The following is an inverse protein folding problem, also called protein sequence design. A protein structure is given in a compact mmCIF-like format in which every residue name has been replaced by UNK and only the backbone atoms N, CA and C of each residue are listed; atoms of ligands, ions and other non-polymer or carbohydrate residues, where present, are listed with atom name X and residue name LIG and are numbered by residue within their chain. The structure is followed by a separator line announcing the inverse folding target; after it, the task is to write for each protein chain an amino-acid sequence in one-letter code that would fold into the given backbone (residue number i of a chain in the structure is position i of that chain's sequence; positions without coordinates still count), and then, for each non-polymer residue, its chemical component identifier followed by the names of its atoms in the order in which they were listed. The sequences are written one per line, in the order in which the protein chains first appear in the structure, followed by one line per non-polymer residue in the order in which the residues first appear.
data_IF_411446447808
#
_entry.id   IF_411446447808
#
_cell.length_a   1.000
_cell.length_b   1.000
_cell.length_c   1.000
_cell.angle_alpha   90.00
_cell.angle_beta   90.00
_cell.angle_gamma   90.00
#
_symmetry.space_group_name_H-M   'P 1'
#
loop_
_entity.id
_entity.type
_entity.pdbx_description
1 polymer ?
#
# COMPACT_ATOMS: atom_id res chain seq x y z
N UNK A 1 0.16 8.19 -15.48
CA UNK A 1 0.00 8.30 -13.87
C UNK A 1 1.11 7.85 -13.71
N UNK A 2 1.32 8.59 -12.13
CA UNK A 2 2.65 8.07 -11.00
C UNK A 2 1.91 7.01 -10.16
N UNK A 3 2.77 6.39 -9.46
CA UNK A 3 1.68 5.53 -8.44
C UNK A 3 3.55 5.08 -7.28
N UNK A 4 3.12 5.43 -6.39
CA UNK A 4 3.66 4.87 -5.17
C UNK A 4 3.76 3.25 -4.95
N UNK A 5 4.37 2.47 -4.58
CA UNK A 5 3.76 1.28 -4.11
C UNK A 5 5.27 1.14 -2.78
N UNK A 6 4.35 0.93 -1.92
CA UNK A 6 4.78 0.19 -0.76
C UNK A 6 5.00 -1.35 -0.66
N UNK A 7 6.48 -2.08 -0.98
CA UNK A 7 6.15 -3.42 -0.83
C UNK A 7 6.86 -3.69 0.25
N UNK A 8 6.11 -4.61 1.11
CA UNK A 8 6.47 -4.94 2.36
C UNK A 8 6.70 -6.60 2.79
N UNK A 9 7.84 -7.30 1.87
CA UNK A 9 8.10 -8.29 2.15
C UNK A 9 9.20 -8.71 2.90
N UNK A 10 9.26 -9.41 3.83
CA UNK A 10 10.88 -9.88 4.72
C UNK A 10 11.84 -10.89 3.75
N UNK A 11 10.94 -10.90 2.83
CA UNK A 11 12.00 -12.06 1.88
C UNK A 11 12.31 -10.98 0.97
N UNK A 12 12.27 -10.34 0.33
CA UNK A 12 12.27 -9.01 -0.29
C UNK A 12 12.17 -9.38 -2.26
N UNK A 13 13.19 -9.53 -2.68
CA UNK A 13 13.37 -9.92 -4.47
C UNK A 13 12.82 -11.75 -4.09
N UNK A 14 13.23 -12.09 -3.19
CA UNK A 14 12.54 -13.86 -2.89
C UNK A 14 11.42 -13.98 -2.87
N UNK A 15 10.69 -13.11 -2.77
CA UNK A 15 9.04 -13.13 -1.83
C UNK A 15 8.05 -13.57 -3.48
N UNK A 16 7.22 -14.40 -2.38
CA UNK A 16 6.14 -14.68 -3.86
C UNK A 16 5.07 -13.01 -3.69
N UNK A 17 5.35 -12.31 -3.17
CA UNK A 17 4.62 -10.46 -3.58
C UNK A 17 5.62 -10.20 -4.87
N UNK A 18 6.69 -10.23 -4.08
CA UNK A 18 8.19 -9.48 -5.23
C UNK A 18 7.46 -10.06 -6.93
N UNK A 19 7.59 -11.40 -6.89
CA UNK A 19 7.21 -12.83 -8.04
C UNK A 19 5.94 -11.61 -9.19
N UNK A 20 5.16 -11.90 -8.39
CA UNK A 20 3.39 -10.94 -8.97
C UNK A 20 4.20 -9.50 -9.19
N UNK A 21 4.60 -8.57 -8.39
CA UNK A 21 5.12 -7.19 -8.45
C UNK A 21 5.79 -6.56 -9.93
N UNK A 22 6.82 -7.86 -9.96
CA UNK A 22 7.53 -7.77 -11.32
C UNK A 22 6.96 -7.91 -12.61
N UNK A 23 6.14 -8.60 -13.12
CA UNK A 23 5.27 -8.30 -14.85
C UNK A 23 4.18 -7.49 -14.20
N UNK A 24 3.50 -7.29 -12.98
CA UNK A 24 2.69 -5.79 -12.71
C UNK A 24 3.42 -4.63 -13.03
N UNK A 25 4.43 -4.36 -12.58
CA UNK A 25 5.67 -3.15 -12.93
C UNK A 25 6.12 -3.00 -14.49
N UNK A 26 6.39 -3.80 -14.90
CA UNK A 26 6.89 -4.07 -16.06
C UNK A 26 5.96 -3.78 -17.09
N UNK A 27 4.09 -4.27 -16.81
CA UNK A 27 3.51 -4.12 -17.77
C UNK A 27 3.20 -2.45 -17.59
N UNK A 28 2.72 -1.60 -16.70
CA UNK A 28 2.52 -0.43 -15.80
C UNK A 28 3.63 0.65 -16.49
N UNK A 29 4.88 0.29 -16.64
CA UNK A 29 6.07 1.08 -17.45
C UNK A 29 6.21 1.08 -18.90
N UNK A 30 6.03 -0.10 -18.94
CA UNK A 30 5.70 -0.46 -20.52
C UNK A 30 4.69 0.68 -20.94
N UNK A 31 3.56 0.60 -20.33
CA UNK A 31 2.43 1.91 -20.87
C UNK A 31 2.76 3.08 -20.49
N UNK A 32 3.96 3.61 -20.36
CA UNK A 32 4.54 5.26 -19.94
C UNK A 32 4.00 5.75 -18.70
N UNK A 33 3.76 4.73 -17.99
CA UNK A 33 3.62 5.32 -16.47
C UNK A 33 5.04 5.32 -15.34
N UNK A 34 4.87 5.72 -14.19
CA UNK A 34 6.05 5.89 -13.23
C UNK A 34 5.70 5.33 -12.60
N UNK A 35 6.23 4.75 -11.14
CA UNK A 35 6.60 4.26 -10.19
C UNK A 35 7.60 4.26 -9.43
N UNK A 36 7.25 4.61 -8.29
CA UNK A 36 8.27 4.75 -7.06
C UNK A 36 7.95 3.66 -6.11
N UNK A 37 9.06 2.86 -5.60
CA UNK A 37 8.66 1.90 -4.75
C UNK A 37 9.53 1.55 -3.63
N UNK A 38 9.16 1.33 -2.48
CA UNK A 38 9.73 1.48 -0.73
C UNK A 38 9.84 0.11 -0.69
N UNK A 39 10.98 -0.34 -0.35
CA UNK A 39 10.64 -1.71 0.28
C UNK A 39 10.92 -1.69 1.76
N UNK A 40 9.99 -1.68 2.33
CA UNK A 40 9.27 -0.98 4.19
C UNK A 40 10.11 -2.16 4.96
N UNK A 41 10.89 -2.90 4.88
CA UNK A 41 11.61 -3.84 5.64
C UNK A 41 13.11 -3.09 5.71
N UNK A 42 13.59 -2.24 4.62
CA UNK A 42 15.00 -2.21 4.01
C UNK A 42 15.18 -0.51 5.00
N UNK A 43 13.63 0.01 6.03
CA UNK A 43 13.38 1.67 6.33
C UNK A 43 13.52 1.65 7.81
N UNK A 44 13.84 2.56 8.12
CA UNK A 44 13.22 2.50 9.81
C UNK A 44 12.07 3.59 9.85
N UNK A 45 10.73 2.68 10.37
CA UNK A 45 9.51 3.00 10.00
C UNK A 45 9.24 2.89 11.63
N UNK A 46 9.36 4.11 12.83
CA UNK A 46 8.98 4.20 14.02
C UNK A 46 6.83 4.11 13.68
N UNK A 47 6.41 2.81 15.04
CA UNK A 47 5.37 3.26 14.93
C UNK A 47 4.29 4.19 15.27
N UNK A 48 2.91 4.51 15.03
CA UNK A 48 2.59 5.82 15.60
C UNK A 48 1.64 5.62 16.89
N UNK A 49 2.65 7.07 17.30
CA UNK A 49 2.77 7.30 19.27
C UNK A 49 0.95 8.23 19.35
N UNK A 50 -0.14 8.38 18.14
CA UNK A 50 -1.09 8.81 18.69
C UNK A 50 -0.49 10.25 19.16
N UNK A 51 0.41 10.83 19.32
CA UNK A 51 0.69 12.09 20.06
C UNK A 51 -0.02 13.29 19.46
N UNK A 52 -0.89 13.47 17.75
CA UNK A 52 -1.39 14.36 17.44
C UNK A 52 -0.73 15.52 16.90
N UNK A 53 0.77 15.53 17.02
CA UNK A 53 1.22 16.83 16.54
C UNK A 53 1.62 17.05 15.00
N UNK A 54 0.64 15.93 14.01
CA UNK A 54 0.78 16.46 12.97
C UNK A 54 -0.32 16.56 12.48
N UNK A 55 -1.65 17.10 13.45
CA UNK A 55 -2.64 17.72 13.01
C UNK A 55 -2.38 19.52 13.49
N UNK A 56 -1.40 19.75 13.46
CA UNK A 56 -1.12 21.42 13.93
C UNK A 56 -0.86 21.98 12.52
N UNK A 57 -0.41 21.30 11.18
CA UNK A 57 -0.25 21.76 10.09
C UNK A 57 -1.46 20.71 9.17
N UNK A 58 -1.90 21.94 8.11
CA UNK A 58 -3.20 21.03 7.06
C UNK A 58 -2.55 20.90 6.38
N UNK A 59 -1.74 21.48 5.77
CA UNK A 59 -0.89 21.25 4.46
C UNK A 59 0.31 20.19 3.95
N UNK A 60 0.39 19.71 5.29
CA UNK A 60 1.65 18.71 5.26
C UNK A 60 1.68 17.43 6.01
N UNK A 61 2.38 17.00 5.98
CA UNK A 61 2.28 15.40 7.24
C UNK A 61 2.50 15.69 8.42
N UNK A 62 3.71 17.04 8.79
CA UNK A 62 4.40 17.14 9.83
C UNK A 62 4.40 16.61 11.24
N UNK A 63 4.32 15.13 10.89
CA UNK A 63 4.95 14.05 11.91
C UNK A 63 6.30 14.45 12.33
N UNK A 64 6.49 14.07 13.90
CA UNK A 64 7.45 14.89 14.85
C UNK A 64 8.32 13.51 14.64
N UNK A 65 8.34 12.11 14.25
CA UNK A 65 9.32 11.38 14.37
C UNK A 65 9.97 11.01 13.24
N UNK A 66 11.40 11.16 14.09
CA UNK A 66 12.02 11.36 12.98
C UNK A 66 13.21 10.11 12.19
N UNK A 67 12.47 9.80 11.51
CA UNK A 67 12.79 8.29 10.72
C UNK A 67 12.43 8.23 8.96
N UNK A 68 12.41 7.26 8.56
CA UNK A 68 12.55 7.47 6.58
C UNK A 68 10.73 7.60 6.73
N UNK A 69 10.08 7.82 7.06
CA UNK A 69 8.80 8.13 6.79
C UNK A 69 8.02 9.62 5.77
N UNK A 70 9.03 10.88 6.05
CA UNK A 70 9.22 11.29 5.16
C UNK A 70 9.01 11.72 3.77
N UNK A 71 9.53 11.09 3.50
CA UNK A 71 9.92 10.46 1.73
C UNK A 71 8.98 9.88 1.35
N UNK A 72 8.59 8.87 1.76
CA UNK A 72 7.04 8.24 1.64
C UNK A 72 6.14 8.90 1.54
N UNK A 73 5.79 10.00 2.66
CA UNK A 73 4.97 11.09 2.52
C UNK A 73 4.84 11.59 1.04
N UNK A 74 6.03 12.06 1.37
CA UNK A 74 6.14 13.48 -0.17
C UNK A 74 5.69 12.13 -0.95
N UNK A 75 6.29 10.99 -1.46
CA UNK A 75 6.18 10.50 -2.62
C UNK A 75 4.30 10.28 -2.79
N UNK A 76 3.82 9.75 -1.52
CA UNK A 76 2.19 9.42 -1.96
C UNK A 76 1.55 11.00 -2.06
N UNK A 77 1.84 11.79 -1.50
CA UNK A 77 1.26 12.90 -1.96
C UNK A 77 1.45 13.46 -3.56
N UNK A 78 2.59 13.13 -4.28
CA UNK A 78 2.51 13.24 -5.22
C UNK A 78 1.84 12.13 -6.24
N UNK A 79 1.46 11.06 -5.94
CA UNK A 79 1.27 9.81 -6.80
C UNK A 79 -0.61 9.83 -6.55
N UNK A 80 -0.55 9.61 -8.06
CA UNK A 80 -2.66 9.34 -8.32
C UNK A 80 -2.44 8.00 -7.80
N UNK A 81 -1.86 6.86 -7.12
CA UNK A 81 -2.35 5.88 -6.96
C UNK A 81 -1.21 5.04 -5.90
N UNK A 82 -1.60 5.03 -5.19
CA UNK A 82 -1.15 3.88 -3.49
C UNK A 82 -1.38 2.81 -3.84
N UNK A 83 -0.39 1.97 -4.18
CA UNK A 83 -0.31 0.33 -4.46
C UNK A 83 0.25 -0.55 -3.24
N UNK A 84 -0.42 -0.95 -2.42
CA UNK A 84 0.13 -1.72 -1.02
C UNK A 84 0.06 -2.93 -1.51
N UNK A 85 2.15 -3.50 -1.26
CA UNK A 85 2.34 -4.68 -2.41
C UNK A 85 2.84 -5.76 -1.23
N UNK A 86 2.44 -6.52 -0.41
CA UNK A 86 2.56 -7.07 0.79
C UNK A 86 2.25 -9.14 1.19
N UNK A 87 2.79 -9.50 1.56
CA UNK A 87 2.32 -10.77 1.85
C UNK A 87 1.11 -10.48 2.85
N UNK A 88 0.16 -11.78 3.18
CA UNK A 88 -0.22 -11.61 4.59
C UNK A 88 0.09 -12.30 5.64
N UNK A 89 0.34 -11.65 6.46
CA UNK A 89 0.74 -12.16 7.99
C UNK A 89 -0.59 -11.63 9.00
N UNK A 90 -1.29 -13.34 9.57
CA UNK A 90 -1.97 -13.12 10.33
C UNK A 90 -3.38 -12.32 10.19
N UNK A 91 -4.07 -12.69 8.87
CA UNK A 91 -4.93 -11.70 7.83
C UNK A 91 -4.82 -10.13 7.24
N UNK A 92 -3.94 -9.76 7.88
CA UNK A 92 -3.61 -8.63 7.51
C UNK A 92 -2.03 -8.42 6.92
N UNK A 93 -1.82 -6.89 6.86
CA UNK A 93 -0.42 -6.49 6.38
C UNK A 93 0.31 -7.09 7.62
N UNK A 94 2.12 -7.02 6.95
CA UNK A 94 3.17 -7.11 8.14
C UNK A 94 3.28 -5.82 8.28
N UNK A 95 3.61 -5.72 9.90
CA UNK A 95 4.52 -4.77 10.87
C UNK A 95 4.98 -3.37 10.51
N UNK A 96 6.09 -3.54 9.31
CA UNK A 96 6.44 -2.26 8.60
C UNK A 96 5.23 -1.45 8.03
N UNK A 97 4.45 -2.10 6.97
CA UNK A 97 2.95 -1.31 6.43
C UNK A 97 2.26 -1.24 7.45
N UNK A 98 1.73 -1.86 8.98
CA UNK A 98 1.07 -1.32 9.29
C UNK A 98 1.21 -0.25 9.66
N UNK A 99 2.72 -0.08 10.29
CA UNK A 99 2.99 1.05 11.06
C UNK A 99 3.03 2.61 9.91
N UNK A 100 3.48 2.03 8.83
CA UNK A 100 3.28 3.06 7.46
C UNK A 100 1.92 3.69 7.60
N UNK A 101 0.92 2.96 7.39
CA UNK A 101 -0.66 2.88 7.92
C UNK A 101 -1.27 3.71 8.63
N UNK A 102 -0.56 3.37 9.48
CA UNK A 102 -1.03 4.18 11.30
C UNK A 102 -0.77 5.54 10.86
N UNK A 103 0.63 5.84 10.50
CA UNK A 103 0.95 7.03 10.56
C UNK A 103 0.07 7.91 9.22
N UNK A 104 0.18 6.84 7.94
CA UNK A 104 -0.94 8.02 7.41
C UNK A 104 -2.43 8.07 7.65
N UNK A 105 -3.01 7.42 8.64
CA UNK A 105 -4.40 7.86 9.06
C UNK A 105 -4.45 9.33 9.99
N UNK A 106 -3.43 9.33 10.79
CA UNK A 106 -2.93 10.61 11.53
C UNK A 106 -1.91 11.92 10.10
N UNK A 107 -1.49 11.47 10.16
CA UNK A 107 -0.35 13.08 9.28
C UNK A 107 -1.08 13.27 7.52
N UNK A 108 -1.51 12.50 7.37
CA UNK A 108 -2.69 12.58 6.30
C UNK A 108 -4.02 13.01 6.21
N UNK A 109 -4.27 12.78 7.47
CA UNK A 109 -6.02 13.42 7.66
C UNK A 109 -6.11 14.23 9.09
N UNK A 110 -6.57 15.08 8.62
CA UNK A 110 -6.43 16.11 9.56
C UNK A 110 -7.96 16.35 10.63
N UNK A 111 -8.17 15.37 10.54
CA UNK A 111 -9.70 15.03 11.54
C UNK A 111 -9.50 15.32 13.01
N UNK A 112 -8.53 15.26 13.39
CA UNK A 112 -8.46 14.88 14.62
C UNK A 112 -7.41 15.69 16.04
N UNK A 113 -7.46 16.90 14.89
CA UNK A 113 -6.94 18.07 16.06
C UNK A 113 -7.44 19.17 16.46
N UNK A 114 -7.05 20.24 17.26
CA UNK A 114 -8.00 21.07 18.28
C UNK A 114 -8.65 22.04 17.29
N UNK A 115 -8.48 22.08 15.91
CA UNK A 115 -9.15 22.81 15.34
C UNK A 115 -10.19 22.68 14.18
N UNK A 116 -10.53 21.73 15.05
CA UNK A 116 -11.73 20.63 13.75
C UNK A 116 -11.19 19.61 13.00
N UNK A 117 -11.99 19.33 11.91
CA UNK A 117 -12.33 18.40 11.08
C UNK A 117 -11.49 19.18 9.91
N UNK A 118 -10.30 18.95 9.68
CA UNK A 118 -9.39 19.60 8.65
C UNK A 118 -9.71 18.83 7.44
N UNK A 119 -9.02 18.92 6.14
CA UNK A 119 -8.78 18.15 4.95
C UNK A 119 -8.03 16.77 5.06
N UNK A 120 -8.82 16.21 4.27
CA UNK A 120 -7.58 14.80 3.94
C UNK A 120 -6.62 15.00 3.02
N UNK A 121 -5.45 14.77 2.81
CA UNK A 121 -4.17 15.19 2.07
C UNK A 121 -4.10 13.91 1.13
N UNK A 122 -5.45 13.14 1.37
CA UNK A 122 -5.25 11.58 0.31
C UNK A 122 -6.73 11.84 -0.59
N UNK A 123 -7.17 13.03 -0.88
CA UNK A 123 -8.45 13.24 -0.99
C UNK A 123 -8.58 13.05 -2.69
N UNK A 124 -9.56 12.09 -3.65
CA UNK A 124 -9.15 11.99 -4.17
C UNK A 124 -8.15 10.66 -5.27
N UNK A 125 -7.30 10.39 -4.24
CA UNK A 125 -6.13 9.21 -4.83
C UNK A 125 -7.24 7.99 -5.04
N UNK A 126 -5.62 7.22 -5.75
CA UNK A 126 -6.83 5.88 -5.43
C UNK A 126 -5.71 4.99 -4.72
N UNK A 127 -6.47 4.01 -4.41
CA UNK A 127 -5.54 2.69 -3.14
C UNK A 127 -5.58 0.98 -4.42
N UNK A 128 -5.07 0.47 -4.55
CA UNK A 128 -4.94 -0.48 -5.00
C UNK A 128 -3.84 -1.37 -4.21
N UNK A 129 -4.52 -3.01 -4.08
CA UNK A 129 -3.98 -4.07 -2.86
C UNK A 129 -3.06 -4.96 -3.76
N UNK A 130 -1.88 -5.42 -4.06
CA UNK A 130 -1.26 -6.76 -4.58
C UNK A 130 -0.90 -7.39 -3.36
N UNK A 131 -1.44 -8.54 -3.39
CA UNK A 131 -1.17 -9.60 -1.92
C UNK A 131 -0.93 -11.06 -2.23
N UNK A 132 0.04 -11.62 -1.38
CA UNK A 132 -0.19 -13.46 -1.47
C UNK A 132 -0.41 -13.80 -0.18
N UNK A 133 -1.03 -14.93 -0.02
CA UNK A 133 -1.79 -15.82 1.05
C UNK A 133 -1.67 -17.11 1.04
N UNK A 134 -1.25 -17.87 2.35
CA UNK A 134 -1.21 -19.25 2.19
C UNK A 134 -3.08 -19.73 2.31
N UNK A 135 -3.75 -19.03 2.52
CA UNK A 135 -5.15 -19.50 2.77
C UNK A 135 -5.96 -19.03 1.24
N UNK A 136 -7.57 -19.68 1.20
CA UNK A 136 -8.13 -19.19 -0.02
C UNK A 136 -8.21 -17.80 0.32
N UNK A 137 -8.26 -17.21 -1.22
CA UNK A 137 -8.06 -15.85 -1.14
C UNK A 137 -8.62 -14.72 -0.12
N UNK A 138 -9.95 -15.52 -0.64
CA UNK A 138 -11.69 -15.14 -0.05
C UNK A 138 -11.71 -15.13 1.92
N UNK A 139 -10.58 -15.80 2.14
CA UNK A 139 -10.28 -16.58 3.62
C UNK A 139 -9.29 -16.31 4.41
N UNK A 140 -8.31 -15.62 3.41
CA UNK A 140 -6.97 -15.11 4.05
C UNK A 140 -6.51 -13.95 3.65
N UNK A 141 -7.27 -12.90 2.74
CA UNK A 141 -7.02 -11.59 2.75
C UNK A 141 -8.09 -10.73 2.88
N UNK A 142 -9.53 -11.45 3.49
CA UNK A 142 -11.10 -10.49 3.28
C UNK A 142 -10.57 -9.46 4.21
N UNK A 143 -9.89 -9.69 5.65
CA UNK A 143 -10.07 -8.89 6.59
C UNK A 143 -9.05 -7.37 6.02
N UNK A 144 -7.97 -7.42 5.58
CA UNK A 144 -7.21 -6.85 5.04
C UNK A 144 -7.50 -5.77 3.89
N UNK A 145 -7.86 -6.76 3.08
CA UNK A 145 -8.56 -5.65 1.83
C UNK A 145 -10.11 -5.05 2.76
N UNK A 146 -10.76 -5.72 3.49
CA UNK A 146 -12.14 -4.81 4.01
C UNK A 146 -11.46 -3.32 5.01
N UNK A 147 -10.92 -3.84 5.68
CA UNK A 147 -9.97 -2.95 6.45
C UNK A 147 -9.44 -2.07 5.72
N UNK A 148 -8.83 -1.87 4.15
CA UNK A 148 -8.60 -0.77 3.57
C UNK A 148 -9.36 -0.22 2.83
N UNK A 149 -11.02 -1.03 2.72
CA UNK A 149 -12.08 -0.52 1.90
C UNK A 149 -12.73 0.69 2.58
N UNK A 150 -12.76 0.36 4.25
CA UNK A 150 -12.99 1.47 4.75
C UNK A 150 -12.38 2.54 5.00
N UNK A 151 -10.80 2.25 5.16
CA UNK A 151 -9.56 3.54 5.19
C UNK A 151 -10.05 4.38 3.92
N UNK A 152 -10.19 4.01 3.03
CA UNK A 152 -10.50 4.85 1.54
C UNK A 152 -11.45 5.05 1.87
N UNK A 153 -12.70 4.87 2.08
CA UNK A 153 -13.93 5.94 2.47
C UNK A 153 -13.39 6.45 3.78
N UNK A 154 -12.74 6.57 4.51
CA UNK A 154 -12.32 7.48 5.79
C UNK A 154 -11.38 8.61 5.62
N UNK A 155 -10.59 8.21 4.23
CA UNK A 155 -9.66 9.05 3.88
C UNK A 155 -10.18 10.26 2.92
N UNK A 156 -11.13 9.80 1.84
CA UNK A 156 -11.62 10.05 0.98
C UNK A 156 -11.27 9.26 -0.47
N UNK A 157 -10.29 8.66 -0.20
CA UNK A 157 -9.76 7.44 -1.57
C UNK A 157 -11.00 6.70 -2.32
N UNK A 158 -10.31 6.17 -3.88
CA UNK A 158 -10.90 5.84 -4.26
C UNK A 158 -10.25 4.54 -4.28
N UNK A 159 -11.02 3.38 -3.24
CA UNK A 159 -10.50 1.83 -3.84
C UNK A 159 -10.83 1.05 -4.72
N UNK A 160 -9.58 0.68 -5.77
CA UNK A 160 -9.72 0.58 -7.12
C UNK A 160 -9.86 -1.70 -6.93
N UNK A 161 -9.55 -1.89 -6.43
CA UNK A 161 -9.32 -3.63 -6.41
C UNK A 161 -8.11 -4.19 -6.23
N UNK A 162 -8.15 -5.61 -5.39
CA UNK A 162 -6.81 -6.71 -5.10
C UNK A 162 -7.02 -7.09 -6.30
N UNK A 163 -5.51 -7.62 -6.10
CA UNK A 163 -5.26 -9.02 -6.79
C UNK A 163 -4.33 -10.05 -5.62
N UNK A 164 -5.12 -10.83 -5.03
CA UNK A 164 -4.83 -11.73 -4.18
C UNK A 164 -4.49 -12.54 -4.87
N UNK A 165 -3.06 -13.79 -4.56
CA UNK A 165 -2.74 -14.84 -4.81
C UNK A 165 -2.50 -15.81 -3.80
N UNK A 166 -2.78 -16.95 -3.77
CA UNK A 166 -2.70 -17.95 -3.43
C UNK A 166 -1.03 -18.82 -3.58
N UNK A 167 0.05 -19.07 -2.12
CA UNK A 167 0.62 -19.93 -2.26
C UNK A 167 0.43 -21.68 -1.68
N UNK A 168 1.13 -22.25 -2.14
CA UNK A 168 0.85 -23.82 -1.57
C UNK A 168 1.68 -24.37 -0.57
N UNK A 169 2.55 -23.52 -0.02
CA UNK A 169 3.80 -23.72 0.81
C UNK A 169 5.43 -23.47 -0.19
N UNK A 170 6.32 -24.08 0.91
CA UNK A 170 7.59 -23.09 -0.12
C UNK A 170 8.07 -23.86 -0.68
N UNK A 171 7.86 -25.55 -0.74
CA UNK A 171 8.56 -26.26 -1.45
C UNK A 171 7.83 -26.16 -3.19
N UNK A 172 6.61 -25.47 -3.05
CA UNK A 172 6.03 -25.57 -4.34
C UNK A 172 6.29 -24.25 -4.95
N UNK A 173 6.03 -23.88 -6.53
CA UNK A 173 6.92 -23.16 -7.42
C UNK A 173 5.58 -22.14 -7.29
N UNK A 174 5.76 -20.81 -6.95
CA UNK A 174 4.63 -19.62 -6.51
C UNK A 174 4.35 -19.48 -8.29
N UNK A 175 5.32 -19.13 -9.51
CA UNK A 175 4.78 -18.55 -10.32
C UNK A 175 4.59 -19.42 -11.45
N UNK A 176 3.05 -18.77 -12.26
CA UNK A 176 2.88 -19.51 -13.15
C UNK A 176 2.44 -18.43 -14.51
N UNK A 177 2.16 -19.12 -15.35
CA UNK A 177 2.05 -18.19 -17.06
C UNK A 177 0.28 -17.76 -16.27
N UNK A 178 -0.36 -18.11 -15.66
CA UNK A 178 -1.63 -17.22 -15.02
C UNK A 178 -1.83 -16.40 -14.06
N UNK A 179 -0.30 -16.66 -13.34
CA UNK A 179 -0.37 -15.77 -12.30
C UNK A 179 -0.11 -14.69 -13.02
N UNK A 180 1.20 -14.74 -13.97
CA UNK A 180 1.38 -13.69 -14.29
C UNK A 180 0.76 -12.89 -15.39
N UNK A 181 0.25 -13.26 -16.00
CA UNK A 181 -0.99 -12.53 -17.21
C UNK A 181 -2.39 -12.03 -15.88
N UNK A 182 -2.43 -12.64 -14.95
CA UNK A 182 -3.41 -11.52 -13.86
C UNK A 182 -2.67 -10.63 -13.08
N UNK A 183 -1.09 -10.64 -12.73
CA UNK A 183 -0.48 -9.57 -12.50
C UNK A 183 -0.72 -8.63 -13.56
N UNK A 184 -0.12 -9.00 -14.87
CA UNK A 184 0.06 -7.86 -15.88
C UNK A 184 -1.80 -7.21 -16.37
N UNK A 185 -2.39 -7.92 -16.07
CA UNK A 185 -3.86 -7.60 -16.61
C UNK A 185 -4.19 -6.72 -15.02
N UNK A 186 -4.34 -7.41 -13.93
CA UNK A 186 -4.17 -6.34 -12.87
C UNK A 186 -3.55 -4.53 -12.91
N UNK A 187 -2.36 -4.83 -13.47
CA UNK A 187 -2.00 -3.57 -14.16
C UNK A 187 -2.63 -2.60 -15.22
N UNK A 188 -3.16 -3.35 -15.98
CA UNK A 188 -4.11 -2.92 -17.13
C UNK A 188 -5.23 -2.08 -16.14
N UNK A 189 -6.14 -3.09 -15.65
CA UNK A 189 -7.28 -2.53 -15.21
C UNK A 189 -6.94 -1.12 -13.95
N UNK A 190 -5.98 -0.81 -13.57
CA UNK A 190 -5.36 0.29 -12.72
C UNK A 190 -4.85 1.87 -13.36
N UNK A 191 -5.18 1.21 -15.21
CA UNK A 191 -4.74 2.61 -15.94
C UNK A 191 -6.53 2.82 -16.83
N UNK A 192 -7.16 2.32 -16.36
CA UNK A 192 -8.75 2.32 -16.51
C UNK A 192 -8.93 3.73 -16.01
N UNK A 193 -9.93 4.62 -16.42
CA UNK A 193 -10.21 5.81 -15.64
C UNK A 193 -11.59 5.63 -14.45
#
# INVERSE_FOLDING_TARGET
MHMTVLFASPRAAHSNTHALLVPFLETWRAAGHTAEVFSLFDLHIEPCRACRGCQMDWEYPACVLADDMPAIFDAVLRSDILLLAAPIHSWFCPAPMKAALDRFVYALNKYYGPRGRGPSLLSGKSLAILTTCGYRPEKGADLFIEGMRRWCRHTDMRYVDALTERHLGYDHTFMDAEKETRARAFARLLMQP
#
